data_IF_803665236076
#
_entry.id   IF_803665236076
#
_cell.length_a   1.000
_cell.length_b   1.000
_cell.length_c   1.000
_cell.angle_alpha   90.00
_cell.angle_beta   90.00
_cell.angle_gamma   90.00
#
_symmetry.space_group_name_H-M   'P 1'
#
loop_
_entity.id
_entity.type
_entity.pdbx_description
1 polymer ?
#
# COMPACT_ATOMS: atom_id res chain seq x y z
N UNK A 1 16.20 -3.25 23.96
CA UNK A 1 14.59 -2.79 23.92
C UNK A 1 13.82 -3.80 22.69
N UNK A 2 13.52 -4.93 23.19
CA UNK A 2 12.83 -6.37 22.57
C UNK A 2 11.52 -5.70 22.95
N UNK A 3 10.84 -6.47 21.68
CA UNK A 3 9.03 -6.73 21.51
C UNK A 3 8.91 -6.69 22.55
N UNK A 4 8.07 -6.42 23.35
CA UNK A 4 7.65 -7.05 24.60
C UNK A 4 5.95 -7.93 23.43
N UNK A 5 6.32 -8.88 23.46
CA UNK A 5 5.11 -9.98 23.06
C UNK A 5 3.62 -9.26 23.89
N UNK A 6 2.85 -9.33 22.59
CA UNK A 6 1.68 -9.28 23.36
C UNK A 6 0.61 -9.84 24.29
N UNK A 7 1.25 -11.10 24.86
CA UNK A 7 0.87 -11.65 26.22
C UNK A 7 0.47 -11.23 27.00
N UNK A 8 1.43 -9.83 27.63
CA UNK A 8 1.31 -9.30 29.04
C UNK A 8 0.23 -7.72 29.24
N UNK A 9 -1.36 -7.75 28.93
CA UNK A 9 -2.41 -7.45 29.58
C UNK A 9 -2.44 -7.93 30.88
N UNK A 10 -1.10 -7.76 31.60
CA UNK A 10 -0.83 -8.24 33.17
C UNK A 10 0.21 -7.96 33.39
N UNK A 11 0.38 -8.26 34.57
CA UNK A 11 1.36 -8.07 36.16
C UNK A 11 2.47 -8.96 35.66
N UNK A 12 3.75 -8.59 35.35
CA UNK A 12 5.52 -9.14 35.08
C UNK A 12 6.01 -9.28 36.52
N UNK A 13 5.70 -9.95 37.20
CA UNK A 13 6.28 -10.51 38.62
C UNK A 13 7.04 -11.89 38.29
N UNK A 14 7.80 -11.75 39.38
CA UNK A 14 8.89 -12.82 39.89
C UNK A 14 8.21 -13.87 40.51
N UNK A 15 8.16 -15.53 40.12
CA UNK A 15 7.81 -16.66 40.65
C UNK A 15 7.31 -16.41 42.42
N UNK A 16 9.30 -15.66 42.82
CA UNK A 16 8.88 -16.00 44.26
C UNK A 16 7.83 -15.09 45.13
N UNK A 17 7.53 -13.46 44.14
CA UNK A 17 6.46 -12.90 44.66
C UNK A 17 5.10 -13.30 44.61
N UNK A 18 5.16 -14.19 43.38
CA UNK A 18 3.28 -14.74 43.52
C UNK A 18 3.42 -15.85 44.28
N UNK A 19 4.43 -17.05 44.97
CA UNK A 19 4.14 -17.90 45.73
C UNK A 19 4.63 -17.29 47.11
N UNK A 20 5.19 -15.87 47.42
CA UNK A 20 5.02 -15.03 48.83
C UNK A 20 3.34 -14.52 48.84
N UNK A 21 2.77 -14.41 48.28
CA UNK A 21 1.14 -13.61 47.82
C UNK A 21 0.30 -14.79 48.20
N UNK A 22 0.36 -15.75 47.84
CA UNK A 22 -0.09 -17.07 47.52
C UNK A 22 -0.30 -18.26 48.44
N UNK A 23 -0.99 -18.69 49.63
CA UNK A 23 -0.58 -19.84 50.52
C UNK A 23 -0.59 -20.97 49.86
N UNK A 24 -0.34 -21.04 48.95
CA UNK A 24 -0.62 -22.53 47.95
C UNK A 24 0.83 -21.95 46.60
N UNK A 25 1.57 -23.02 46.54
CA UNK A 25 2.62 -22.79 45.22
C UNK A 25 1.44 -22.72 43.89
N UNK A 26 1.57 -21.85 43.15
CA UNK A 26 0.84 -21.27 41.61
C UNK A 26 1.68 -22.47 40.58
N UNK A 27 1.24 -23.65 40.19
CA UNK A 27 2.18 -24.31 38.95
C UNK A 27 2.43 -23.30 37.72
N UNK A 28 3.22 -23.13 36.87
CA UNK A 28 3.40 -22.39 35.67
C UNK A 28 2.60 -23.26 34.77
N UNK A 29 1.96 -22.03 33.91
CA UNK A 29 0.84 -22.32 33.07
C UNK A 29 1.73 -23.21 31.50
N UNK A 30 2.67 -22.10 31.39
CA UNK A 30 3.35 -22.11 30.26
C UNK A 30 5.09 -21.97 30.68
N UNK A 31 6.14 -22.57 29.66
CA UNK A 31 7.07 -22.75 30.05
C UNK A 31 7.69 -21.92 28.23
N UNK A 32 8.23 -21.12 28.45
CA UNK A 32 8.76 -20.07 27.29
C UNK A 32 10.65 -20.65 27.04
N UNK A 33 11.29 -21.53 26.12
CA UNK A 33 12.19 -21.57 25.75
C UNK A 33 12.91 -20.85 24.41
N UNK A 34 13.73 -19.97 25.08
CA UNK A 34 14.75 -19.39 23.79
C UNK A 34 15.65 -20.23 22.84
N UNK A 35 15.45 -20.56 22.06
CA UNK A 35 16.80 -21.40 20.92
C UNK A 35 17.71 -20.50 21.02
N UNK A 36 18.71 -21.15 20.32
CA UNK A 36 19.83 -20.60 19.93
C UNK A 36 20.29 -20.35 18.39
N UNK A 37 20.69 -19.35 18.12
CA UNK A 37 20.36 -19.49 16.56
C UNK A 37 20.54 -20.36 15.54
N UNK A 38 20.37 -20.87 14.56
CA UNK A 38 20.60 -21.74 13.61
C UNK A 38 19.87 -23.47 14.01
N UNK A 39 19.47 -23.49 15.34
CA UNK A 39 18.25 -24.83 15.95
C UNK A 39 17.09 -24.41 15.35
N UNK A 40 16.84 -25.73 14.59
CA UNK A 40 15.43 -25.90 13.58
C UNK A 40 14.34 -26.03 15.17
N UNK A 41 13.66 -25.35 15.11
CA UNK A 41 12.23 -25.01 16.37
C UNK A 41 11.46 -26.17 16.15
N UNK A 42 11.31 -26.43 15.00
CA UNK A 42 10.15 -27.84 14.83
C UNK A 42 10.52 -29.06 15.24
N UNK A 43 11.94 -29.25 15.16
CA UNK A 43 12.60 -30.69 15.23
C UNK A 43 12.70 -30.39 16.92
N UNK A 44 13.25 -29.00 17.33
CA UNK A 44 13.08 -29.36 19.13
C UNK A 44 12.03 -29.57 19.29
N UNK A 45 10.80 -28.66 19.02
CA UNK A 45 9.30 -28.96 19.81
C UNK A 45 8.89 -30.03 19.66
N UNK A 46 9.15 -31.09 18.70
CA UNK A 46 8.80 -32.39 18.57
C UNK A 46 9.43 -33.30 19.81
N UNK A 47 11.22 -33.05 19.76
CA UNK A 47 12.36 -33.72 20.84
C UNK A 47 11.49 -33.23 21.88
N UNK A 48 10.97 -32.35 22.54
CA UNK A 48 10.28 -32.01 23.60
C UNK A 48 8.93 -32.74 24.03
N UNK A 49 8.02 -32.93 23.38
CA UNK A 49 7.24 -33.20 23.35
C UNK A 49 6.97 -34.81 22.93
N UNK A 50 7.83 -35.65 22.60
CA UNK A 50 7.85 -37.21 23.04
C UNK A 50 8.77 -37.33 24.03
N UNK A 51 9.85 -36.77 24.76
CA UNK A 51 10.59 -36.79 26.01
C UNK A 51 9.61 -36.43 26.78
N UNK A 52 8.61 -35.75 27.19
CA UNK A 52 7.88 -35.23 28.09
C UNK A 52 6.37 -35.67 28.05
N UNK A 53 6.28 -36.44 26.91
CA UNK A 53 4.82 -37.12 25.98
C UNK A 53 3.85 -37.57 27.50
N UNK A 54 4.87 -38.11 28.62
CA UNK A 54 4.10 -38.56 29.76
C UNK A 54 3.43 -37.83 30.74
N UNK A 55 4.09 -36.85 30.57
CA UNK A 55 3.71 -35.50 31.63
C UNK A 55 2.63 -34.50 30.58
N UNK A 56 2.03 -35.28 29.90
CA UNK A 56 1.33 -34.42 29.07
C UNK A 56 1.69 -32.79 28.15
N UNK A 57 3.04 -32.68 27.93
CA UNK A 57 3.67 -31.50 27.18
C UNK A 57 3.16 -31.55 25.94
N UNK A 58 2.79 -30.38 25.49
CA UNK A 58 2.57 -30.12 24.38
C UNK A 58 3.73 -28.45 23.89
N UNK A 59 4.24 -28.48 23.19
CA UNK A 59 5.40 -27.48 22.40
C UNK A 59 5.01 -27.18 21.66
N UNK A 60 4.31 -25.87 21.41
CA UNK A 60 4.04 -24.62 20.28
C UNK A 60 5.49 -24.10 19.67
N UNK A 61 6.03 -23.93 18.78
CA UNK A 61 6.80 -22.95 18.19
C UNK A 61 6.21 -21.38 17.88
N UNK A 62 6.45 -20.46 18.66
CA UNK A 62 5.90 -18.95 18.81
C UNK A 62 6.00 -18.70 17.51
N UNK A 63 6.94 -18.96 16.53
CA UNK A 63 6.76 -18.47 15.04
C UNK A 63 5.67 -18.59 14.56
N UNK A 64 5.27 -20.44 14.27
CA UNK A 64 4.03 -20.92 13.98
C UNK A 64 2.61 -19.79 14.06
N UNK A 65 2.38 -19.79 15.38
CA UNK A 65 1.64 -18.85 16.15
C UNK A 65 1.25 -17.49 15.83
N UNK A 66 2.83 -16.93 15.22
CA UNK A 66 2.78 -15.29 14.89
C UNK A 66 2.30 -15.27 13.69
N UNK A 67 3.12 -16.26 12.52
CA UNK A 67 2.60 -16.39 11.45
C UNK A 67 1.32 -16.76 11.17
N UNK A 68 0.34 -17.42 11.75
CA UNK A 68 -1.23 -17.91 11.63
C UNK A 68 -2.05 -16.63 11.94
N UNK A 69 -1.57 -16.02 13.35
CA UNK A 69 -2.13 -14.56 13.40
C UNK A 69 -2.13 -13.73 12.73
N UNK A 70 -1.02 -13.35 12.01
CA UNK A 70 -0.42 -12.28 11.25
C UNK A 70 -1.40 -12.75 9.81
N UNK A 71 -1.49 -14.24 9.39
CA UNK A 71 -1.80 -14.45 8.19
C UNK A 71 -3.14 -13.99 7.96
N UNK A 72 -4.33 -13.22 8.86
CA UNK A 72 -5.33 -12.63 8.07
C UNK A 72 -5.67 -11.09 8.50
N UNK A 73 -3.83 -10.89 8.59
CA UNK A 73 -3.65 -9.39 8.64
C UNK A 73 -3.14 -8.98 7.70
N UNK A 74 -2.67 -10.16 7.17
CA UNK A 74 -0.82 -10.21 5.45
C UNK A 74 -2.22 -9.97 4.30
N UNK A 75 -3.69 -11.15 4.65
CA UNK A 75 -4.32 -11.41 3.19
C UNK A 75 -5.38 -10.32 3.45
N UNK A 76 -5.78 -9.56 4.17
CA UNK A 76 -6.57 -8.48 4.20
C UNK A 76 -5.57 -7.28 3.73
N UNK A 77 -4.77 -7.02 3.67
CA UNK A 77 -2.99 -5.75 4.03
C UNK A 77 -3.21 -6.10 1.77
N UNK A 78 -2.87 -7.54 1.62
CA UNK A 78 -2.85 -7.53 0.50
C UNK A 78 -3.95 -7.51 -0.62
N UNK A 79 -5.19 -7.58 -0.57
CA UNK A 79 -6.19 -7.76 -0.35
C UNK A 79 -6.69 -6.02 -0.91
N UNK A 80 -6.83 -5.04 0.07
CA UNK A 80 -6.77 -3.53 0.03
C UNK A 80 -5.59 -3.02 -0.99
N UNK A 81 -4.70 -3.84 -0.52
CA UNK A 81 -3.55 -2.88 -1.62
C UNK A 81 -3.44 -3.49 -3.36
N UNK A 82 -4.16 -4.55 -3.67
CA UNK A 82 -5.20 -4.81 -5.15
C UNK A 82 -5.86 -3.79 -5.50
N UNK A 83 -6.96 -3.63 -4.50
CA UNK A 83 -8.10 -2.66 -4.72
C UNK A 83 -7.59 -1.37 -4.88
N UNK A 84 -6.16 -1.38 -4.03
CA UNK A 84 -5.89 0.62 -4.64
C UNK A 84 -5.51 0.10 -5.77
N UNK A 85 -4.46 -0.76 -6.27
CA UNK A 85 -3.54 -0.84 -7.49
C UNK A 85 -5.04 -0.57 -8.28
N UNK A 86 -5.87 -1.40 -8.81
CA UNK A 86 -7.28 -1.54 -9.22
C UNK A 86 -7.45 0.18 -9.63
N UNK A 87 -7.91 0.83 -8.21
CA UNK A 87 -8.51 2.22 -7.98
C UNK A 87 -7.34 3.24 -8.79
N UNK A 88 -5.91 3.05 -8.71
CA UNK A 88 -5.07 3.49 -9.68
C UNK A 88 -5.19 3.51 -10.68
N UNK A 89 -4.99 1.63 -11.34
CA UNK A 89 -5.67 1.60 -13.28
C UNK A 89 -6.67 2.38 -13.75
N UNK A 90 -7.95 2.35 -12.94
CA UNK A 90 -9.57 2.99 -13.23
C UNK A 90 -9.00 4.47 -13.16
N UNK A 91 -8.55 4.99 -12.71
CA UNK A 91 -8.18 6.58 -12.50
C UNK A 91 -7.10 6.78 -14.11
N UNK A 92 -6.28 6.27 -14.50
CA UNK A 92 -5.41 6.17 -15.39
C UNK A 92 -6.59 6.16 -16.68
N UNK A 93 -6.80 5.10 -16.35
CA UNK A 93 -7.68 4.70 -17.88
C UNK A 93 -8.36 6.14 -17.91
N UNK A 94 -9.09 6.46 -17.01
CA UNK A 94 -10.42 7.65 -16.97
C UNK A 94 -9.56 8.88 -17.09
N UNK A 95 -8.15 9.24 -17.31
CA UNK A 95 -7.49 10.30 -17.60
C UNK A 95 -7.43 10.15 -19.06
N UNK A 96 -7.39 9.28 -20.06
CA UNK A 96 -6.68 8.21 -21.37
C UNK A 96 -8.05 8.76 -21.68
N UNK A 97 -9.46 8.35 -21.13
CA UNK A 97 -10.53 8.49 -21.90
C UNK A 97 -11.07 9.91 -22.43
N UNK A 98 -11.36 10.70 -20.85
CA UNK A 98 -10.77 12.39 -20.97
C UNK A 98 -10.20 13.18 -22.24
N UNK A 99 -8.59 12.29 -22.40
CA UNK A 99 -8.06 12.85 -23.21
C UNK A 99 -8.55 12.70 -24.39
N UNK A 100 -8.81 11.49 -24.78
CA UNK A 100 -9.01 11.35 -26.00
C UNK A 100 -11.01 12.09 -26.34
N UNK A 101 -11.70 12.54 -25.74
CA UNK A 101 -12.44 13.29 -25.74
C UNK A 101 -12.64 14.48 -26.09
N UNK A 102 -11.22 15.30 -25.28
CA UNK A 102 -11.22 16.73 -25.50
C UNK A 102 -10.42 16.64 -26.79
N UNK A 103 -10.23 15.90 -27.28
CA UNK A 103 -9.71 16.17 -28.92
C UNK A 103 -10.60 15.93 -29.77
N UNK A 104 -11.43 15.09 -29.31
CA UNK A 104 -12.47 15.06 -30.56
C UNK A 104 -13.54 16.98 -30.60
N UNK A 105 -13.54 16.94 -29.09
CA UNK A 105 -14.32 18.52 -28.34
C UNK A 105 -13.54 19.38 -29.60
N UNK A 106 -11.74 19.62 -29.41
CA UNK A 106 -11.38 20.85 -30.21
C UNK A 106 -10.57 20.20 -31.21
N UNK A 107 -11.29 19.67 -32.14
CA UNK A 107 -10.40 19.09 -33.11
C UNK A 107 -10.80 20.53 -34.57
N UNK A 108 -11.84 21.41 -34.57
CA UNK A 108 -12.08 22.64 -35.29
C UNK A 108 -10.41 23.52 -34.52
N UNK A 109 -10.45 23.58 -33.35
CA UNK A 109 -9.58 24.58 -33.13
C UNK A 109 -7.73 24.14 -33.12
N UNK A 110 -7.69 22.79 -33.56
CA UNK A 110 -6.48 22.36 -33.81
C UNK A 110 -6.78 22.57 -35.64
N UNK A 111 -7.65 22.21 -36.24
CA UNK A 111 -7.23 22.54 -37.46
C UNK A 111 -7.48 23.58 -37.94
N UNK A 112 -7.51 24.81 -37.02
CA UNK A 112 -6.89 26.23 -37.27
C UNK A 112 -5.70 26.68 -36.99
N UNK A 113 -5.39 26.05 -35.69
CA UNK A 113 -4.13 26.05 -35.25
C UNK A 113 -2.88 25.89 -36.79
N UNK A 114 -3.67 24.49 -36.67
CA UNK A 114 -2.34 23.91 -38.12
C UNK A 114 -2.55 24.20 -39.49
N UNK A 115 -3.28 25.44 -39.67
CA UNK A 115 -4.12 26.18 -40.88
C UNK A 115 -2.65 27.47 -40.81
N UNK A 116 -2.79 27.80 -39.31
CA UNK A 116 -1.67 29.01 -39.12
C UNK A 116 -0.11 28.29 -38.73
N UNK A 117 0.20 27.58 -39.50
CA UNK A 117 1.36 26.91 -39.38
C UNK A 117 1.92 26.30 -38.30
N UNK A 118 0.85 25.60 -37.41
CA UNK A 118 1.66 25.10 -36.14
C UNK A 118 2.19 23.66 -36.70
N UNK A 119 3.31 23.38 -35.91
CA UNK A 119 3.86 21.97 -36.29
C UNK A 119 2.86 20.58 -35.60
N UNK A 120 2.82 19.33 -36.22
CA UNK A 120 2.28 18.68 -35.44
C UNK A 120 2.65 18.08 -34.18
N UNK A 121 4.04 18.42 -33.50
CA UNK A 121 4.79 18.30 -32.24
C UNK A 121 4.37 19.32 -31.32
N UNK A 122 4.52 21.10 -32.12
CA UNK A 122 3.68 21.87 -31.41
C UNK A 122 2.47 20.98 -30.65
N UNK A 123 1.86 21.13 -31.52
CA UNK A 123 -0.19 20.48 -31.00
C UNK A 123 0.06 19.15 -29.72
N UNK A 124 0.54 18.08 -30.13
CA UNK A 124 0.46 17.07 -29.22
C UNK A 124 1.91 17.40 -28.22
N UNK A 125 2.74 18.68 -28.14
CA UNK A 125 3.40 18.61 -26.64
C UNK A 125 2.83 19.90 -25.99
N UNK A 126 1.52 20.60 -26.55
CA UNK A 126 0.57 21.63 -25.84
C UNK A 126 -0.51 20.26 -24.83
N UNK A 127 -1.27 19.52 -25.85
CA UNK A 127 -1.78 18.34 -24.96
C UNK A 127 -1.18 17.49 -23.98
N UNK A 128 -0.14 17.35 -24.17
CA UNK A 128 1.03 16.65 -23.01
C UNK A 128 0.62 17.31 -22.03
N UNK A 129 1.04 18.45 -22.22
CA UNK A 129 1.56 19.63 -20.89
C UNK A 129 0.03 19.45 -20.64
N UNK A 130 -0.63 19.96 -20.99
CA UNK A 130 -2.48 20.36 -20.03
C UNK A 130 -2.40 18.58 -19.66
N UNK A 131 -1.96 17.55 -20.17
CA UNK A 131 -2.48 16.13 -19.17
C UNK A 131 -1.31 15.95 -18.38
N UNK A 132 -0.74 16.26 -18.45
CA UNK A 132 0.60 16.16 -17.66
C UNK A 132 0.17 17.27 -16.07
N UNK A 133 -0.34 18.28 -16.74
CA UNK A 133 -0.52 19.34 -15.65
C UNK A 133 -1.71 19.08 -14.52
N UNK A 134 -2.70 18.17 -15.47
CA UNK A 134 -4.03 17.56 -14.43
C UNK A 134 -3.16 16.19 -14.11
N UNK A 135 -2.53 15.55 -14.74
CA UNK A 135 -2.00 14.56 -14.03
C UNK A 135 -1.16 14.69 -12.53
N UNK A 136 -0.16 15.45 -12.62
CA UNK A 136 0.09 15.91 -11.57
C UNK A 136 -0.52 16.84 -10.26
N UNK A 137 -1.58 17.48 -10.62
CA UNK A 137 -2.37 18.27 -9.46
C UNK A 137 -3.35 16.86 -8.85
N UNK A 138 -3.94 16.53 -9.87
CA UNK A 138 -4.35 14.86 -9.02
C UNK A 138 -3.25 13.80 -8.35
N UNK A 139 -1.87 13.63 -8.73
CA UNK A 139 -1.43 12.94 -8.07
C UNK A 139 -1.05 13.65 -6.88
N UNK A 140 -0.89 15.13 -6.65
CA UNK A 140 -0.06 16.37 -5.28
C UNK A 140 -1.63 16.43 -4.69
N UNK A 141 -2.67 16.10 -5.05
CA UNK A 141 -4.20 15.73 -4.06
C UNK A 141 -4.12 14.55 -3.67
N UNK A 142 -3.82 13.72 -4.45
CA UNK A 142 -4.26 12.10 -4.05
C UNK A 142 -3.24 11.92 -2.88
N UNK A 143 -1.61 12.25 -3.17
CA UNK A 143 -0.73 12.53 -2.04
C UNK A 143 -1.26 13.09 -0.87
N UNK A 144 -1.88 14.03 -0.90
CA UNK A 144 -1.87 15.51 0.00
C UNK A 144 -3.03 14.41 0.72
N UNK A 145 -4.27 14.28 0.26
CA UNK A 145 -5.09 13.58 0.62
C UNK A 145 -5.35 12.45 1.78
N UNK A 146 -4.07 11.60 1.28
CA UNK A 146 -3.90 9.96 1.69
C UNK A 146 -3.11 10.36 2.40
N UNK A 147 -2.32 11.72 2.91
CA UNK A 147 -1.39 11.74 4.23
C UNK A 147 -1.86 12.33 5.17
N UNK A 148 -2.97 13.56 5.10
CA UNK A 148 -3.98 14.11 5.56
C UNK A 148 -4.54 13.13 6.86
N UNK A 149 -4.99 12.38 5.55
CA UNK A 149 -6.44 11.24 6.29
C UNK A 149 -5.69 9.91 7.46
N UNK A 150 -4.39 9.69 6.54
CA UNK A 150 -3.66 8.68 7.68
C UNK A 150 -3.19 9.41 9.05
N UNK A 151 -2.84 10.64 9.11
CA UNK A 151 -2.72 11.13 10.73
C UNK A 151 -3.96 10.71 11.18
N UNK A 152 -5.17 11.78 10.42
CA UNK A 152 -6.27 11.45 11.23
C UNK A 152 -6.68 10.10 11.68
N UNK A 153 -6.54 8.93 11.08
CA UNK A 153 -7.11 7.48 11.46
C UNK A 153 -6.23 7.27 12.89
N UNK A 154 -4.47 7.14 12.32
CA UNK A 154 -3.99 7.01 13.36
C UNK A 154 -3.74 7.91 14.65
N UNK A 155 -4.15 9.30 14.82
CA UNK A 155 -4.10 10.19 15.94
C UNK A 155 -5.66 9.42 16.57
N UNK A 156 -6.90 8.50 16.16
CA UNK A 156 -7.70 8.52 16.53
C UNK A 156 -7.91 6.89 17.16
N UNK A 157 -6.87 6.13 16.37
CA UNK A 157 -6.58 4.55 17.00
C UNK A 157 -5.17 4.79 18.20
N UNK A 158 -4.36 5.76 18.25
CA UNK A 158 -3.61 6.24 19.55
C UNK A 158 -4.45 6.30 20.63
N UNK A 159 -5.97 6.92 20.58
CA UNK A 159 -6.50 6.49 21.86
C UNK A 159 -6.60 5.05 22.59
N UNK A 160 -7.01 4.02 21.46
CA UNK A 160 -7.10 2.58 21.94
C UNK A 160 -5.38 1.85 22.07
N UNK A 161 -4.84 2.43 21.26
CA UNK A 161 -3.17 1.47 20.98
C UNK A 161 -2.34 2.81 21.46
N UNK A 162 -2.01 1.94 22.94
CA UNK A 162 -0.92 3.21 23.19
C UNK A 162 1.47 3.06 22.57
N UNK A 163 1.01 2.10 21.77
CA UNK A 163 2.26 1.65 21.16
C UNK A 163 2.52 1.74 19.54
N UNK A 164 0.80 2.54 19.04
CA UNK A 164 1.37 2.47 17.57
C UNK A 164 2.16 3.67 16.82
N UNK A 165 3.54 3.23 16.49
CA UNK A 165 4.54 3.57 15.69
C UNK A 165 4.10 4.35 14.44
N UNK A 166 3.78 5.55 13.78
CA UNK A 166 3.86 6.26 12.82
C UNK A 166 4.65 5.90 11.98
N UNK A 167 5.02 5.51 10.63
CA UNK A 167 6.32 5.64 9.88
C UNK A 167 5.27 5.88 8.59
N UNK A 168 5.60 6.68 7.89
CA UNK A 168 5.40 7.30 6.25
C UNK A 168 6.32 6.49 5.20
N UNK A 169 5.62 5.38 4.17
CA UNK A 169 6.68 5.00 3.85
C UNK A 169 6.81 5.38 2.34
N UNK A 170 7.76 6.85 2.30
CA UNK A 170 7.93 7.50 1.76
C UNK A 170 8.44 7.10 -0.22
N UNK A 171 9.33 5.63 0.18
CA UNK A 171 10.04 5.48 -0.77
C UNK A 171 8.56 4.76 -1.71
N UNK A 172 7.55 4.17 -0.72
CA UNK A 172 7.04 3.68 -1.36
C UNK A 172 5.80 4.63 -2.24
N UNK A 173 5.52 5.69 -1.90
CA UNK A 173 5.03 6.61 -2.12
C UNK A 173 5.35 7.48 -3.43
N UNK A 174 6.57 7.65 -3.55
CA UNK A 174 7.45 8.13 -4.75
C UNK A 174 7.75 6.72 -5.51
N UNK A 175 7.68 5.66 -5.44
CA UNK A 175 7.44 5.08 -6.36
C UNK A 175 5.86 4.62 -7.27
N UNK A 176 5.10 4.69 -6.57
CA UNK A 176 3.42 4.75 -6.66
C UNK A 176 3.25 6.29 -7.66
N UNK A 177 4.07 7.00 -7.27
CA UNK A 177 3.83 8.36 -7.87
C UNK A 177 4.59 8.36 -9.13
N UNK A 178 5.75 8.08 -9.44
CA UNK A 178 6.82 7.72 -10.14
C UNK A 178 5.73 6.75 -11.55
N UNK A 179 5.36 5.65 -11.11
CA UNK A 179 4.74 4.69 -12.02
C UNK A 179 3.46 5.34 -12.19
N UNK A 180 2.40 5.94 -11.59
CA UNK A 180 1.45 6.84 -11.79
C UNK A 180 1.78 7.53 -12.72
N UNK A 181 2.31 8.21 -12.73
CA UNK A 181 2.92 9.94 -13.56
C UNK A 181 3.03 8.70 -14.84
N UNK A 182 3.85 8.09 -15.33
CA UNK A 182 5.00 7.49 -16.24
C UNK A 182 3.37 6.96 -16.95
N UNK A 183 2.62 6.35 -16.54
CA UNK A 183 1.59 5.41 -16.77
C UNK A 183 0.38 6.48 -17.82
N UNK A 184 0.05 7.23 -16.81
CA UNK A 184 -0.97 8.86 -17.61
C UNK A 184 -0.07 9.54 -18.66
N UNK A 185 1.47 9.66 -18.79
CA UNK A 185 1.73 9.76 -19.97
C UNK A 185 1.58 8.92 -20.91
N UNK A 186 2.16 7.89 -20.99
CA UNK A 186 1.61 6.87 -21.69
C UNK A 186 0.38 6.79 -22.41
N UNK A 187 -1.16 6.72 -21.24
CA UNK A 187 -1.92 6.50 -21.83
C UNK A 187 -2.52 7.29 -22.43
N UNK A 188 -1.88 8.63 -22.22
CA UNK A 188 -2.38 10.36 -22.76
C UNK A 188 -1.81 10.36 -24.38
N UNK A 189 -0.41 9.68 -24.54
CA UNK A 189 0.10 10.00 -25.30
C UNK A 189 -0.53 9.47 -26.80
N UNK A 190 -1.81 8.42 -26.83
CA UNK A 190 -2.09 8.02 -28.04
C UNK A 190 -3.16 9.28 -28.64
N UNK A 191 -4.28 9.64 -27.44
CA UNK A 191 -5.00 10.78 -27.94
C UNK A 191 -4.22 12.07 -28.45
N UNK A 192 -2.79 12.55 -27.94
CA UNK A 192 -1.91 13.41 -27.84
C UNK A 192 -2.02 13.67 -29.83
N UNK A 193 -1.01 12.18 -29.58
CA UNK A 193 -0.61 11.61 -31.31
C UNK A 193 -2.02 11.80 -32.53
N UNK A 194 -2.93 10.89 -32.31
CA UNK A 194 -4.22 11.51 -32.67
C UNK A 194 -4.33 13.03 -33.35
N UNK A 195 -4.98 13.83 -32.35
CA UNK A 195 -4.93 15.35 -32.10
C UNK A 195 -3.97 16.06 -33.13
N UNK A 196 -2.34 15.23 -33.23
CA UNK A 196 -1.42 16.18 -33.68
C UNK A 196 -2.24 16.02 -35.44
N UNK A 197 -2.54 14.79 -35.79
CA UNK A 197 -2.33 14.35 -37.27
C UNK A 197 -3.88 15.08 -38.00
N UNK A 198 -4.72 15.42 -36.94
CA UNK A 198 -5.39 16.28 -37.72
C UNK A 198 -5.76 17.29 -38.86
N UNK A 199 -5.77 16.78 -39.69
CA UNK A 199 -5.59 17.81 -41.14
C UNK A 199 -6.81 19.28 -41.07
N UNK A 200 -6.05 20.10 -41.96
CA UNK A 200 -6.88 21.25 -41.75
C UNK A 200 -8.12 20.92 -42.77
N UNK A 201 -8.25 20.65 -43.95
CA UNK A 201 -9.01 20.05 -44.65
C UNK A 201 -10.23 18.74 -43.92
N UNK A 202 -9.70 18.05 -43.37
CA UNK A 202 -10.78 17.20 -42.77
C UNK A 202 -11.91 18.08 -41.68
N UNK A 203 -10.62 18.89 -41.05
CA UNK A 203 -11.69 19.81 -39.62
C UNK A 203 -13.09 20.44 -40.59
N UNK A 204 -12.47 21.53 -41.45
CA UNK A 204 -13.33 22.47 -42.34
C UNK A 204 -14.96 21.19 -43.01
N UNK A 205 -14.44 20.18 -43.03
CA UNK A 205 -15.35 19.04 -43.92
C UNK A 205 -16.47 18.88 -43.32
N UNK A 206 -16.40 18.57 -41.84
CA UNK A 206 -17.11 18.18 -41.02
C UNK A 206 -18.24 19.26 -40.95
N UNK A 207 -19.22 19.50 -42.43
CA UNK A 207 -20.93 20.47 -42.23
C UNK A 207 -21.46 19.17 -43.36
#
# INVERSE_FOLDING_TARGET
MSQEAFYASGILTSQETVDSLFSQPVPPLAYMFQLKDGVDAETIARALEVTFVKHGMQAEVMADEIRENASASVMINNLLQGFMGLGLLVGIAALGVVAARSVVERRKQIGVLRALGFQKSMVQFSFLLESSFVALLGIGLGVALGAGLSVQIIGAMKEYFASITYQVPWINIMAVVIIAYGASLLTTYLPARQAAKIYPAEALRFE
#
